data_IF_367473746233
#
_entry.id   IF_367473746233
#
_cell.length_a   1.000
_cell.length_b   1.000
_cell.length_c   1.000
_cell.angle_alpha   90.00
_cell.angle_beta   90.00
_cell.angle_gamma   90.00
#
_symmetry.space_group_name_H-M   'P 1'
#
loop_
_entity.id
_entity.type
_entity.pdbx_description
1 polymer ?
#
# COMPACT_ATOMS: atom_id res chain seq x y z
N UNK A 1 -2.44 -0.96 -23.69
CA UNK A 1 -2.32 0.38 -23.50
C UNK A 1 -1.81 0.53 -21.78
N UNK A 2 -2.46 0.13 -20.96
CA UNK A 2 -1.92 0.29 -19.52
C UNK A 2 -0.47 0.02 -19.00
N UNK A 3 0.26 -1.09 -19.37
CA UNK A 3 1.38 -1.65 -18.92
C UNK A 3 2.22 -0.55 -19.64
N UNK A 4 2.01 -0.43 -21.11
CA UNK A 4 2.92 0.90 -22.02
C UNK A 4 2.71 2.66 -20.94
N UNK A 5 1.62 2.56 -20.83
CA UNK A 5 1.86 4.17 -19.84
C UNK A 5 2.44 3.68 -18.52
N UNK A 6 2.67 2.73 -17.94
CA UNK A 6 3.26 2.17 -16.67
C UNK A 6 4.99 2.29 -16.98
N UNK A 7 5.12 1.99 -17.84
CA UNK A 7 6.97 1.95 -18.07
C UNK A 7 7.53 3.12 -18.74
N UNK A 8 6.36 4.06 -18.75
CA UNK A 8 6.73 5.64 -18.57
C UNK A 8 6.59 6.45 -17.62
N UNK A 9 6.54 5.87 -16.37
CA UNK A 9 6.45 6.45 -15.15
C UNK A 9 7.56 5.85 -13.83
N UNK A 10 8.07 5.59 -14.18
CA UNK A 10 9.34 5.36 -13.32
C UNK A 10 8.54 4.13 -12.17
N UNK A 11 7.13 3.66 -12.53
CA UNK A 11 6.61 2.86 -11.61
C UNK A 11 7.32 1.23 -11.39
N UNK A 12 7.70 0.75 -10.96
CA UNK A 12 8.45 -0.87 -11.10
C UNK A 12 7.03 -1.46 -11.43
N UNK A 13 6.91 -1.90 -12.16
CA UNK A 13 5.71 -3.22 -12.72
C UNK A 13 6.43 -4.71 -11.98
N UNK A 14 5.71 -5.46 -11.40
CA UNK A 14 6.31 -7.05 -11.15
C UNK A 14 5.04 -8.03 -11.55
N UNK A 15 5.25 -8.81 -12.43
CA UNK A 15 4.37 -9.74 -12.86
C UNK A 15 4.62 -11.19 -12.21
N UNK A 16 3.64 -11.86 -11.20
CA UNK A 16 3.20 -12.55 -10.60
C UNK A 16 2.34 -13.44 -10.42
N UNK A 17 2.56 -14.77 -10.22
CA UNK A 17 1.01 -15.45 -10.04
C UNK A 17 0.40 -15.49 -8.66
N UNK A 18 -0.84 -15.69 -8.84
CA UNK A 18 -1.76 -15.31 -7.50
C UNK A 18 -1.05 -16.08 -5.95
N UNK A 19 -0.70 -17.07 -6.38
CA UNK A 19 0.14 -17.92 -5.05
C UNK A 19 0.63 -17.69 -4.36
N UNK A 20 2.37 -16.57 -5.00
CA UNK A 20 3.17 -15.73 -5.16
C UNK A 20 3.23 -14.62 -4.43
N UNK A 21 2.04 -13.90 -4.92
CA UNK A 21 1.79 -12.24 -4.99
C UNK A 21 2.34 -11.83 -2.95
N UNK A 22 2.09 -12.81 -2.25
CA UNK A 22 2.15 -12.38 -0.98
C UNK A 22 3.71 -12.27 -0.88
N UNK A 23 4.19 -13.37 -1.07
CA UNK A 23 5.77 -13.51 -0.79
C UNK A 23 6.50 -12.12 -1.70
N UNK A 24 6.18 -11.74 -2.89
CA UNK A 24 6.98 -10.98 -3.47
C UNK A 24 6.38 -9.68 -2.81
N UNK A 25 5.41 -9.25 -2.56
CA UNK A 25 4.75 -7.90 -2.13
C UNK A 25 6.13 -8.29 -0.66
N UNK A 26 5.77 -8.87 0.11
CA UNK A 26 6.83 -8.94 1.52
C UNK A 26 8.35 -8.66 1.20
N UNK A 27 8.42 -8.93 0.02
CA UNK A 27 9.86 -8.92 -0.48
C UNK A 27 10.74 -7.77 -0.71
N UNK A 28 9.64 -7.06 -1.56
CA UNK A 28 9.55 -5.48 -1.96
C UNK A 28 9.32 -4.53 -0.89
N UNK A 29 8.47 -5.27 0.15
CA UNK A 29 8.47 -4.25 1.34
C UNK A 29 9.42 -4.25 2.51
N UNK A 30 9.93 -5.45 2.69
CA UNK A 30 11.66 -5.86 3.21
C UNK A 30 12.78 -4.78 2.13
N UNK A 31 12.56 -5.12 0.91
CA UNK A 31 13.79 -3.79 0.02
C UNK A 31 13.36 -2.22 0.00
N UNK A 32 12.35 -1.85 0.32
CA UNK A 32 12.09 -0.70 0.40
C UNK A 32 12.43 -0.15 1.71
N UNK A 33 12.39 -0.83 2.78
CA UNK A 33 13.04 -0.21 3.86
C UNK A 33 14.32 -0.13 4.20
N UNK A 34 14.80 -1.15 3.80
CA UNK A 34 16.55 -1.01 3.88
C UNK A 34 17.25 0.11 3.09
N UNK A 35 16.42 0.82 2.24
CA UNK A 35 16.66 1.94 1.87
C UNK A 35 15.62 3.40 1.74
N UNK A 36 14.83 3.05 2.87
CA UNK A 36 13.93 4.16 3.76
C UNK A 36 13.89 4.05 5.22
N UNK A 37 14.80 4.56 6.23
CA UNK A 37 14.58 4.28 7.62
C UNK A 37 13.57 4.98 8.03
N UNK A 38 13.14 5.04 9.15
CA UNK A 38 12.04 5.96 10.23
C UNK A 38 12.41 7.16 9.97
N UNK A 39 11.59 8.13 10.13
CA UNK A 39 10.58 8.36 9.81
C UNK A 39 10.26 8.00 7.87
N UNK A 40 9.22 7.01 7.36
CA UNK A 40 8.70 6.72 6.41
C UNK A 40 7.03 6.75 6.21
N UNK A 41 6.93 7.18 5.13
CA UNK A 41 5.41 6.47 4.50
C UNK A 41 5.35 5.63 3.62
N UNK A 42 4.10 5.37 4.60
CA UNK A 42 4.10 3.99 2.96
C UNK A 42 2.28 3.82 2.64
N UNK A 43 1.92 4.09 1.36
CA UNK A 43 0.92 3.90 0.96
C UNK A 43 0.86 2.19 0.01
N UNK A 44 -0.53 2.36 0.73
CA UNK A 44 -0.83 0.71 0.16
C UNK A 44 -2.31 0.92 -0.53
N UNK A 45 -2.48 0.67 -1.69
CA UNK A 45 -3.78 0.40 -2.94
C UNK A 45 -4.31 -0.75 -3.08
N UNK A 46 -5.00 -1.18 -1.88
CA UNK A 46 -5.72 -2.46 -2.54
C UNK A 46 -6.63 -3.00 -1.57
N UNK A 47 -8.08 -3.79 -1.63
CA UNK A 47 -8.81 -4.07 -0.90
C UNK A 47 -8.58 -5.56 -0.33
N UNK A 48 -7.59 -5.97 -0.10
CA UNK A 48 -7.16 -7.42 -0.25
C UNK A 48 -6.01 -7.49 1.53
N UNK A 49 -6.27 -6.36 2.41
CA UNK A 49 -5.14 -6.27 3.44
C UNK A 49 -5.05 -7.62 4.71
N UNK A 50 -5.94 -8.52 4.36
CA UNK A 50 -5.78 -9.75 5.01
C UNK A 50 -4.60 -10.56 4.80
N UNK A 51 -4.27 -10.05 3.37
CA UNK A 51 -3.24 -11.69 2.97
C UNK A 51 -2.29 -10.77 3.11
N UNK A 52 -1.89 -9.83 4.01
CA UNK A 52 -0.43 -9.04 3.53
C UNK A 52 -0.11 -8.51 5.37
N UNK A 53 -1.33 -8.77 6.10
CA UNK A 53 -1.42 -8.00 7.17
C UNK A 53 -0.44 -8.70 8.63
N UNK A 54 0.33 -10.18 8.48
CA UNK A 54 0.93 -10.20 9.34
C UNK A 54 2.66 -9.35 8.90
N UNK A 55 2.82 -9.36 7.76
CA UNK A 55 3.73 -8.56 6.85
C UNK A 55 4.00 -6.81 7.79
N UNK A 56 2.82 -6.55 7.10
CA UNK A 56 2.69 -5.03 7.88
C UNK A 56 2.74 -4.66 9.31
N UNK A 57 1.85 -5.62 9.87
CA UNK A 57 2.11 -5.37 11.46
C UNK A 57 3.94 -5.61 12.04
N UNK A 58 4.31 -6.75 11.45
CA UNK A 58 5.74 -6.95 11.76
C UNK A 58 6.71 -5.55 11.59
N UNK A 59 6.34 -4.80 10.26
CA UNK A 59 6.80 -3.05 10.10
C UNK A 59 6.99 -2.59 10.80
N UNK A 60 5.19 -2.42 11.47
CA UNK A 60 5.05 -1.32 12.43
C UNK A 60 5.41 -1.45 14.12
N UNK A 61 5.49 -3.12 14.24
CA UNK A 61 6.10 -3.71 15.68
C UNK A 61 7.67 -3.13 15.61
N UNK A 62 8.53 -3.47 14.85
CA UNK A 62 10.09 -3.85 15.01
C UNK A 62 10.32 -2.49 14.36
N UNK A 63 10.12 -1.69 13.40
CA UNK A 63 10.61 -0.67 13.54
C UNK A 63 9.50 0.27 13.82
N UNK A 64 9.92 1.07 14.59
CA UNK A 64 9.13 2.74 14.90
C UNK A 64 9.14 3.48 14.22
N UNK A 65 8.15 3.84 13.53
CA UNK A 65 8.24 5.42 13.41
C UNK A 65 7.60 5.41 11.23
N UNK A 66 7.57 4.06 10.89
CA UNK A 66 6.74 4.24 10.01
C UNK A 66 5.45 4.85 9.94
N UNK A 67 4.65 5.38 9.31
CA UNK A 67 3.48 6.01 8.56
C UNK A 67 2.83 5.17 7.69
N UNK A 68 1.39 4.42 8.01
CA UNK A 68 0.69 3.53 7.03
C UNK A 68 -0.71 4.46 6.45
N UNK A 69 -0.56 4.50 5.12
CA UNK A 69 -2.35 4.92 4.36
C UNK A 69 -2.60 3.85 3.46
N UNK A 70 -3.71 3.72 3.85
CA UNK A 70 -4.24 2.61 3.03
C UNK A 70 -5.48 3.65 2.13
N UNK A 71 -5.83 3.30 1.01
CA UNK A 71 -6.65 3.39 0.04
C UNK A 71 -7.32 1.89 -0.83
N UNK A 72 -8.30 2.07 -0.72
CA UNK A 72 -9.53 0.94 -0.74
C UNK A 72 -10.84 1.40 -1.15
N UNK A 73 -11.54 0.51 -1.98
CA UNK A 73 -12.40 0.72 -2.43
C UNK A 73 -14.03 0.92 -1.72
N UNK A 74 -13.71 0.11 -0.49
CA UNK A 74 -14.35 0.12 0.80
C UNK A 74 -13.71 1.03 2.37
N UNK A 75 -14.38 1.91 2.48
CA UNK A 75 -14.25 2.40 3.42
C UNK A 75 -13.49 0.83 4.60
N UNK A 76 -12.63 0.88 5.46
CA UNK A 76 -11.79 -0.05 6.44
C UNK A 76 -12.95 -0.52 7.66
N UNK A 77 -14.36 -0.36 7.23
CA UNK A 77 -15.10 -1.23 8.36
C UNK A 77 -14.51 -2.34 9.13
N UNK A 78 -13.45 -2.20 9.82
CA UNK A 78 -12.90 -3.16 10.89
C UNK A 78 -13.82 -4.73 11.29
N UNK A 79 -13.82 -5.12 9.97
CA UNK A 79 -14.72 -6.38 9.89
C UNK A 79 -13.92 -7.60 9.78
N UNK A 80 -12.43 -7.94 9.20
CA UNK A 80 -11.85 -8.94 9.39
C UNK A 80 -11.14 -9.30 10.38
N UNK A 81 -11.25 -10.34 11.73
CA UNK A 81 -10.77 -10.18 12.76
C UNK A 81 -9.44 -10.30 12.92
N UNK A 82 -8.42 -9.78 12.03
CA UNK A 82 -6.56 -9.73 11.88
C UNK A 82 -6.74 -8.96 11.30
N UNK A 83 -7.50 -7.59 11.02
CA UNK A 83 -7.44 -5.95 10.83
C UNK A 83 -6.94 -5.29 11.93
N UNK A 84 -7.23 -5.91 13.37
CA UNK A 84 -7.36 -5.06 14.63
C UNK A 84 -5.56 -4.91 15.21
N UNK A 85 -5.19 -5.41 14.01
CA UNK A 85 -3.10 -5.36 14.94
C UNK A 85 -2.49 -3.98 13.65
N UNK A 86 -3.17 -4.01 12.53
CA UNK A 86 -2.27 -2.70 11.74
C UNK A 86 -3.26 -1.27 12.03
N UNK A 87 -2.20 -0.02 12.35
CA UNK A 87 -2.55 1.36 12.51
C UNK A 87 -2.61 2.04 11.46
N UNK A 88 -3.24 2.32 10.87
CA UNK A 88 -3.40 3.40 9.66
C UNK A 88 -3.83 4.85 9.89
N UNK A 89 -2.90 5.70 9.13
CA UNK A 89 -2.27 6.92 9.59
C UNK A 89 -3.49 7.89 8.88
N UNK A 90 -4.01 6.88 7.90
CA UNK A 90 -4.93 7.97 7.09
C UNK A 90 -5.32 6.66 5.73
N UNK A 91 -6.60 6.87 5.73
CA UNK A 91 -7.57 6.18 4.59
C UNK A 91 -8.21 6.90 3.64
N UNK A 92 -8.21 6.64 2.34
CA UNK A 92 -8.56 6.98 1.53
C UNK A 92 -9.30 5.89 0.40
N UNK A 93 -10.70 6.75 -0.04
CA UNK A 93 -10.90 6.12 -1.52
C UNK A 93 -10.36 5.73 -2.55
N UNK A 94 -9.64 4.65 -3.39
CA UNK A 94 -8.85 4.53 -4.23
C UNK A 94 -9.20 5.29 -5.42
N UNK A 95 -10.44 6.09 -5.79
CA UNK A 95 -11.01 6.43 -6.60
C UNK A 95 -11.14 7.78 -6.98
N UNK A 96 -10.37 8.07 -5.47
CA UNK A 96 -10.18 9.62 -5.65
C UNK A 96 -8.89 10.30 -5.89
N UNK A 97 -8.10 9.00 -6.10
CA UNK A 97 -6.57 8.95 -6.78
C UNK A 97 -6.30 9.35 -8.16
N UNK A 98 -7.42 8.83 -8.72
CA UNK A 98 -8.22 9.09 -10.31
C UNK A 98 -8.51 10.20 -10.48
N UNK A 99 -9.29 10.81 -9.91
CA UNK A 99 -9.94 12.38 -10.14
C UNK A 99 -8.67 12.79 -10.33
N UNK A 100 -8.79 13.86 -11.22
CA UNK A 100 -7.37 15.08 -12.00
C UNK A 100 -7.83 15.86 -10.77
N UNK A 101 -7.34 16.69 -9.87
CA UNK A 101 -7.39 17.74 -9.30
C UNK A 101 -7.24 18.82 -10.03
N UNK A 102 -8.42 19.27 -11.06
CA UNK A 102 -8.37 20.05 -11.80
C UNK A 102 -8.43 21.31 -11.10
N UNK A 103 -7.45 22.46 -10.23
CA UNK A 103 -7.61 23.68 -10.06
C UNK A 103 -8.00 24.49 -10.95
N UNK A 104 -8.99 24.77 -10.88
CA UNK A 104 -9.90 25.68 -12.02
C UNK A 104 -8.62 26.99 -12.53
N UNK A 105 -8.03 26.95 -13.90
CA UNK A 105 -7.65 27.96 -14.47
C UNK A 105 -8.19 29.46 -14.30
N UNK A 106 -7.97 29.83 -13.43
CA UNK A 106 -8.40 31.16 -13.12
C UNK A 106 -7.64 32.22 -14.43
#
# INVERSE_FOLDING_TARGET
HVLQRLSSTGIALRHVVEEVRCIFMYSDLEQWMDHTPPPGTMMLISDHLESFSIGLCRLQQQEHGYNLVLASTHASTHASTQASVIVTSAEWFWETLLTDSETPRQ
#
